data_IF_876049851642
#
_entry.id   IF_876049851642
#
_cell.length_a   1.000
_cell.length_b   1.000
_cell.length_c   1.000
_cell.angle_alpha   90.00
_cell.angle_beta   90.00
_cell.angle_gamma   90.00
#
_symmetry.space_group_name_H-M   'P 1'
#
loop_
_entity.id
_entity.type
_entity.pdbx_description
1 polymer ?
#
# COMPACT_ATOMS: atom_id res chain seq x y z
N UNK A 1 17.42 11.81 -14.80
CA UNK A 1 16.55 11.19 -14.48
C UNK A 1 15.17 12.07 -13.45
N UNK A 2 14.27 11.73 -13.26
CA UNK A 2 13.50 12.03 -12.11
C UNK A 2 13.71 12.03 -10.82
N UNK A 3 14.23 10.98 -10.32
CA UNK A 3 14.89 10.57 -9.05
C UNK A 3 16.80 11.62 -9.27
N UNK A 4 17.37 12.00 -10.07
CA UNK A 4 18.26 12.47 -10.18
C UNK A 4 17.71 13.79 -9.84
N UNK A 5 16.99 14.36 -10.62
CA UNK A 5 15.98 15.85 -10.50
C UNK A 5 15.81 15.96 -8.70
N UNK A 6 15.11 15.41 -8.37
CA UNK A 6 14.70 15.51 -6.79
C UNK A 6 15.90 15.15 -5.86
N UNK A 7 16.81 14.02 -5.58
CA UNK A 7 17.60 13.86 -4.93
C UNK A 7 18.75 15.48 -5.25
N UNK A 8 18.62 15.97 -6.78
CA UNK A 8 19.88 17.05 -6.73
C UNK A 8 18.85 18.43 -6.10
N UNK A 9 17.62 18.32 -6.39
CA UNK A 9 16.61 19.56 -5.89
C UNK A 9 16.43 19.65 -4.08
N UNK A 10 16.61 18.47 -3.59
CA UNK A 10 17.25 17.69 -2.18
C UNK A 10 18.08 18.08 -1.54
N UNK A 11 18.91 18.07 -2.17
CA UNK A 11 20.86 17.89 -2.13
C UNK A 11 21.21 19.72 -1.52
N UNK A 12 20.15 20.50 -2.73
CA UNK A 12 20.73 21.84 -2.92
C UNK A 12 19.48 22.82 -2.05
N UNK A 13 18.63 22.02 -1.08
CA UNK A 13 18.21 23.02 0.49
C UNK A 13 17.40 23.90 -0.70
N UNK A 14 15.92 23.71 -1.45
CA UNK A 14 15.09 24.74 -2.35
C UNK A 14 14.09 24.59 -1.43
N UNK A 15 13.13 25.76 -2.06
CA UNK A 15 11.60 25.88 -1.28
C UNK A 15 10.43 24.85 -1.37
N UNK A 16 10.09 24.85 -0.85
CA UNK A 16 8.71 24.24 -1.16
C UNK A 16 7.55 24.01 -1.87
N UNK A 17 7.68 25.44 -2.89
CA UNK A 17 7.22 25.53 -4.26
C UNK A 17 7.79 24.76 -5.34
N UNK A 18 9.38 25.02 -5.26
CA UNK A 18 9.99 23.97 -6.78
C UNK A 18 9.89 22.90 -6.19
N UNK A 19 9.10 22.32 -5.19
CA UNK A 19 9.07 21.01 -5.10
C UNK A 19 8.00 20.35 -5.27
N UNK A 20 6.87 21.26 -5.26
CA UNK A 20 5.62 21.13 -5.22
C UNK A 20 5.16 21.02 -6.83
N UNK A 21 5.70 21.68 -7.88
CA UNK A 21 5.55 21.71 -9.29
C UNK A 21 6.14 20.56 -9.98
N UNK A 22 7.62 20.32 -9.00
CA UNK A 22 8.44 18.83 -9.68
C UNK A 22 6.53 17.59 -9.50
N UNK A 23 6.91 17.74 -7.96
CA UNK A 23 5.73 16.66 -7.46
C UNK A 23 4.04 16.86 -8.47
N UNK A 24 4.04 18.31 -8.63
CA UNK A 24 2.77 18.10 -9.97
C UNK A 24 2.95 17.36 -11.59
N UNK A 25 4.28 17.39 -11.56
CA UNK A 25 4.67 16.89 -13.10
C UNK A 25 4.54 15.45 -13.07
N UNK A 26 4.49 14.91 -11.46
CA UNK A 26 4.41 13.49 -11.60
C UNK A 26 3.01 13.05 -12.33
N UNK A 27 1.85 13.81 -11.96
CA UNK A 27 0.41 13.33 -11.66
C UNK A 27 -0.22 13.01 -13.27
N UNK A 28 0.53 12.65 -14.46
CA UNK A 28 0.35 12.45 -15.26
C UNK A 28 0.80 10.83 -16.22
N UNK A 29 -0.08 10.76 -17.07
CA UNK A 29 0.35 8.85 -17.72
C UNK A 29 -0.07 8.19 -16.74
N UNK A 30 1.04 7.30 -16.19
CA UNK A 30 0.34 6.20 -15.53
C UNK A 30 0.46 6.51 -13.83
N UNK A 31 0.45 7.73 -13.97
CA UNK A 31 0.73 8.42 -12.00
C UNK A 31 -0.57 9.82 -12.16
N UNK A 32 -1.62 10.12 -13.23
CA UNK A 32 -2.60 10.03 -13.17
C UNK A 32 -3.36 10.36 -12.60
N UNK A 33 -3.76 10.95 -11.64
CA UNK A 33 -4.99 11.25 -10.32
C UNK A 33 -6.45 11.67 -11.03
N UNK A 34 -6.66 11.52 -12.81
CA UNK A 34 -7.84 12.26 -12.86
C UNK A 34 -8.08 11.66 -14.06
N UNK A 35 -8.33 10.00 -13.99
CA UNK A 35 -8.67 8.88 -14.89
C UNK A 35 -10.22 9.29 -15.45
N UNK A 36 -10.39 8.88 -16.71
CA UNK A 36 -11.43 8.43 -17.15
C UNK A 36 -12.17 6.92 -17.47
N UNK A 37 -12.92 6.57 -16.07
CA UNK A 37 -13.37 5.38 -16.08
C UNK A 37 -14.55 5.07 -15.93
N UNK A 38 -15.07 5.31 -17.95
CA UNK A 38 -16.37 5.26 -18.08
C UNK A 38 -17.68 3.33 -17.93
N UNK A 39 -16.39 2.47 -17.12
CA UNK A 39 -17.51 1.45 -17.52
C UNK A 39 -18.11 1.38 -16.23
N UNK A 40 -19.59 1.18 -16.32
CA UNK A 40 -20.28 1.35 -14.97
C UNK A 40 -20.44 -0.20 -14.29
N UNK A 41 -20.09 -0.39 -12.66
CA UNK A 41 -20.23 -1.35 -12.21
C UNK A 41 -21.64 -2.19 -12.40
N UNK A 42 -21.94 -3.39 -12.17
CA UNK A 42 -23.58 -4.01 -12.33
C UNK A 42 -24.48 -3.96 -11.28
N UNK A 43 -24.06 -3.79 -9.96
CA UNK A 43 -24.91 -3.35 -8.94
C UNK A 43 -23.90 -1.92 -8.96
N UNK A 44 -25.34 -0.87 -8.23
CA UNK A 44 -25.02 0.27 -7.55
C UNK A 44 -23.98 0.03 -6.37
N UNK A 45 -22.82 0.63 -6.26
CA UNK A 45 -21.70 0.53 -5.30
C UNK A 45 -21.89 1.81 -4.60
N UNK A 46 -21.97 2.96 -4.98
CA UNK A 46 -22.23 4.03 -4.36
C UNK A 46 -23.96 4.67 -4.84
N UNK A 47 -24.35 5.32 -3.22
CA UNK A 47 -23.60 5.82 -2.22
C UNK A 47 -23.21 4.62 -1.03
N UNK A 48 -23.40 3.69 -1.02
CA UNK A 48 -23.14 2.57 -0.40
C UNK A 48 -23.68 1.19 -1.24
N UNK A 49 -22.41 -0.38 -1.30
CA UNK A 49 -22.98 -1.31 -1.82
C UNK A 49 -23.73 -2.00 -0.85
N UNK A 50 -22.91 -2.18 0.39
CA UNK A 50 -23.70 -2.71 1.51
C UNK A 50 -24.72 -2.06 2.81
N UNK A 51 -25.53 -2.22 3.15
CA UNK A 51 -26.11 -1.18 4.24
C UNK A 51 -25.40 -1.29 5.48
N UNK A 52 -24.34 -2.13 6.05
CA UNK A 52 -23.58 -1.92 6.68
C UNK A 52 -22.12 -1.01 6.38
N UNK A 53 -21.77 -0.48 4.87
CA UNK A 53 -20.80 -0.03 4.97
C UNK A 53 -20.74 1.15 5.63
N UNK A 54 -19.56 2.36 5.96
CA UNK A 54 -19.90 3.27 6.10
C UNK A 54 -19.82 4.41 5.03
N UNK A 55 -20.40 5.40 5.24
CA UNK A 55 -21.26 6.48 4.19
C UNK A 55 -19.39 6.83 3.70
N UNK A 56 -19.19 7.39 2.41
CA UNK A 56 -18.34 7.91 1.47
C UNK A 56 -18.59 9.56 1.82
N UNK A 57 -17.66 10.08 2.36
CA UNK A 57 -17.58 11.54 2.23
C UNK A 57 -16.40 12.48 1.22
N UNK A 58 -16.35 10.76 0.05
CA UNK A 58 -16.24 11.83 -0.75
C UNK A 58 -17.01 11.35 -2.30
N UNK A 59 -17.24 12.46 -3.23
CA UNK A 59 -18.15 12.28 -4.65
C UNK A 59 -17.48 10.97 -5.25
N UNK A 60 -18.52 10.19 -5.81
CA UNK A 60 -18.65 9.29 -7.02
C UNK A 60 -17.50 9.27 -7.46
N UNK A 61 -17.23 10.30 -8.57
CA UNK A 61 -15.93 10.75 -9.68
C UNK A 61 -14.83 10.86 -8.63
N UNK A 62 -14.21 11.76 -7.54
CA UNK A 62 -13.41 11.73 -6.87
C UNK A 62 -12.95 9.86 -6.32
N UNK A 63 -13.55 9.79 -6.21
CA UNK A 63 -13.27 8.03 -5.85
C UNK A 63 -12.81 7.32 -6.97
N UNK A 64 -13.46 7.19 -8.26
CA UNK A 64 -13.14 6.43 -9.64
C UNK A 64 -12.16 6.98 -10.38
N UNK A 65 -11.95 8.19 -10.22
CA UNK A 65 -10.68 9.14 -11.22
C UNK A 65 -9.67 8.98 -10.69
N UNK A 66 -9.35 8.15 -9.61
CA UNK A 66 -7.78 7.79 -9.34
C UNK A 66 -7.15 6.42 -9.45
N UNK A 67 -8.44 5.84 -10.41
CA UNK A 67 -8.17 4.53 -10.47
C UNK A 67 -7.22 4.42 -11.58
N UNK A 68 -5.74 3.91 -11.72
CA UNK A 68 -5.83 3.98 -13.08
C UNK A 68 -5.95 2.33 -13.49
N UNK A 69 -6.50 2.32 -14.95
CA UNK A 69 -6.88 1.06 -15.55
C UNK A 69 -5.66 1.25 -16.92
N UNK A 70 -4.91 0.29 -17.16
CA UNK A 70 -4.30 -0.15 -18.16
C UNK A 70 -4.96 -0.11 -19.06
N UNK A 71 -4.84 -0.30 -20.82
CA UNK A 71 -5.51 -0.15 -21.64
C UNK A 71 -5.38 -1.74 -22.23
N UNK A 72 -4.43 -2.52 -21.53
CA UNK A 72 -4.09 -4.02 -21.68
C UNK A 72 -4.96 -4.85 -20.87
N UNK A 73 -5.41 -4.22 -19.94
CA UNK A 73 -6.47 -4.56 -18.68
C UNK A 73 -7.27 -5.20 -19.09
N UNK A 74 -7.92 -6.74 -19.21
CA UNK A 74 -8.46 -7.68 -19.71
C UNK A 74 -10.04 -7.63 -19.38
N UNK A 75 -10.44 -6.87 -17.90
CA UNK A 75 -11.13 -6.82 -17.58
C UNK A 75 -12.80 -8.00 -17.39
N UNK A 76 -11.36 -8.94 -16.79
CA UNK A 76 -11.57 -10.40 -15.64
C UNK A 76 -11.63 -11.52 -16.22
N UNK A 77 -10.51 -11.56 -17.94
CA UNK A 77 -10.35 -12.56 -18.17
C UNK A 77 -9.10 -12.94 -17.29
N UNK A 78 -8.22 -12.49 -17.16
CA UNK A 78 -7.21 -12.61 -15.84
C UNK A 78 -8.10 -12.11 -14.09
N UNK A 79 -7.50 -12.61 -13.43
CA UNK A 79 -7.35 -12.29 -11.85
C UNK A 79 -7.04 -10.92 -11.63
N UNK A 80 -7.97 -10.02 -11.55
CA UNK A 80 -7.46 -8.21 -11.17
C UNK A 80 -6.77 -8.15 -9.71
N UNK A 81 -5.55 -7.46 -9.95
CA UNK A 81 -4.97 -7.16 -8.81
C UNK A 81 -4.89 -5.51 -8.84
N UNK A 82 -5.39 -5.24 -7.38
CA UNK A 82 -5.33 -3.62 -6.88
C UNK A 82 -3.92 -3.89 -6.49
N UNK A 83 -3.04 -2.63 -6.91
CA UNK A 83 -1.69 -2.04 -6.30
C UNK A 83 -2.22 -0.75 -5.35
N UNK A 84 -2.39 -0.81 -4.17
CA UNK A 84 -2.39 0.33 -2.80
C UNK A 84 -0.94 0.94 -2.98
N UNK A 85 -0.42 2.16 -3.17
CA UNK A 85 0.62 2.89 -3.15
C UNK A 85 1.25 2.71 -1.09
N UNK A 86 1.77 3.75 -0.90
CA UNK A 86 2.50 4.10 0.45
C UNK A 86 2.75 5.27 1.06
N UNK A 87 2.95 5.59 1.85
CA UNK A 87 2.88 7.05 2.09
C UNK A 87 4.16 8.09 1.76
N UNK A 88 3.67 9.00 1.19
CA UNK A 88 4.30 10.13 -0.18
C UNK A 88 4.73 9.27 -1.47
N UNK A 89 3.68 8.80 -1.62
CA UNK A 89 3.81 7.78 -3.10
C UNK A 89 2.62 7.85 -3.76
N UNK A 90 2.79 7.75 -5.37
CA UNK A 90 1.40 7.21 -5.73
C UNK A 90 1.44 5.87 -6.77
N UNK A 91 0.50 4.83 -7.01
CA UNK A 91 0.61 3.57 -7.53
C UNK A 91 1.46 3.36 -8.64
N UNK A 92 1.29 4.79 -10.08
CA UNK A 92 2.31 4.33 -10.95
C UNK A 92 4.08 4.54 -10.71
N UNK A 93 4.64 5.36 -10.05
CA UNK A 93 5.63 5.27 -9.98
C UNK A 93 6.07 4.56 -8.22
N UNK A 94 5.46 4.13 -7.53
CA UNK A 94 5.41 3.18 -6.42
C UNK A 94 6.17 1.84 -6.74
N UNK A 95 5.22 1.34 -7.92
CA UNK A 95 4.89 -0.07 -8.52
C UNK A 95 5.55 -0.13 -10.14
N UNK A 96 5.86 0.68 -10.92
CA UNK A 96 6.08 0.98 -12.05
C UNK A 96 7.78 -0.23 -12.32
N UNK A 97 8.56 0.05 -11.14
CA UNK A 97 10.07 -0.96 -11.63
C UNK A 97 9.77 -1.89 -10.68
N UNK A 98 8.38 -2.24 -10.26
CA UNK A 98 8.49 -3.64 -9.62
C UNK A 98 7.34 -4.44 -9.99
N UNK A 99 5.81 -4.34 -8.85
CA UNK A 99 5.12 -5.33 -8.97
C UNK A 99 3.97 -5.29 -10.75
N UNK A 100 3.89 -3.73 -10.96
CA UNK A 100 3.18 -3.40 -12.25
C UNK A 100 4.51 -4.62 -13.18
N UNK A 101 5.74 -4.00 -13.15
CA UNK A 101 6.49 -4.59 -14.15
C UNK A 101 6.05 -6.52 -14.42
N UNK A 102 6.62 -6.89 -13.03
CA UNK A 102 6.04 -7.91 -12.74
C UNK A 102 5.21 -8.90 -13.13
N UNK A 103 3.72 -8.08 -12.64
CA UNK A 103 2.42 -8.89 -13.00
C UNK A 103 1.91 -8.84 -14.46
N UNK A 104 2.47 -7.72 -14.99
CA UNK A 104 2.13 -7.35 -16.44
C UNK A 104 2.17 -8.37 -17.55
N UNK A 105 1.23 -8.75 -18.19
CA UNK A 105 1.27 -10.06 -19.49
C UNK A 105 1.46 -11.47 -18.62
N UNK A 106 1.89 -11.46 -17.32
CA UNK A 106 0.99 -13.09 -16.68
C UNK A 106 -0.27 -13.39 -16.64
N UNK A 107 -0.53 -14.44 -16.92
CA UNK A 107 -1.71 -15.09 -17.13
C UNK A 107 -2.76 -14.77 -15.81
N UNK A 108 -2.06 -14.78 -14.29
CA UNK A 108 -2.65 -14.95 -12.71
C UNK A 108 -2.96 -13.78 -11.98
N UNK A 109 -2.62 -12.67 -13.23
CA UNK A 109 -2.88 -10.75 -12.65
C UNK A 109 -2.88 -10.14 -14.01
N UNK A 110 -3.99 -9.07 -13.24
CA UNK A 110 -4.18 -7.84 -14.37
C UNK A 110 -4.03 -6.90 -13.50
N UNK A 111 -3.06 -6.29 -13.55
CA UNK A 111 -3.03 -5.12 -12.21
C UNK A 111 -3.54 -3.57 -12.52
N UNK A 112 -4.36 -3.24 -11.77
CA UNK A 112 -4.85 -1.83 -11.54
C UNK A 112 -3.89 -1.11 -10.33
N UNK A 113 -3.85 0.26 -10.49
CA UNK A 113 -3.37 0.98 -8.97
C UNK A 113 -3.95 2.28 -8.68
N UNK A 114 -3.79 2.81 -7.77
CA UNK A 114 -4.39 3.88 -7.39
C UNK A 114 -3.55 4.36 -7.17
N UNK A 115 -3.61 5.90 -7.85
CA UNK A 115 -2.50 7.17 -7.89
C UNK A 115 -3.34 8.31 -6.45
N UNK A 116 -3.90 7.93 -5.53
CA UNK A 116 -4.85 8.72 -4.56
C UNK A 116 -4.04 9.92 -4.44
N UNK A 117 -4.96 10.58 -4.22
CA UNK A 117 -4.87 12.17 -4.44
C UNK A 117 -3.38 13.22 -2.84
N UNK A 118 -2.85 13.56 -3.36
CA UNK A 118 -2.01 14.23 -2.08
C UNK A 118 -0.89 13.11 -1.93
N UNK A 119 -0.31 11.76 -2.79
CA UNK A 119 0.55 10.88 -2.15
C UNK A 119 0.28 10.34 -1.04
N UNK A 120 -0.74 9.95 -0.66
CA UNK A 120 -1.39 9.02 0.25
C UNK A 120 -1.21 9.73 1.76
N UNK A 121 -0.92 11.12 1.84
CA UNK A 121 -0.57 12.02 2.65
C UNK A 121 -1.66 12.86 3.70
N UNK A 122 -2.90 12.94 2.83
CA UNK A 122 -4.29 13.11 3.39
C UNK A 122 -4.72 12.36 4.39
N UNK A 123 -5.36 12.50 5.16
CA UNK A 123 -6.10 11.83 6.36
C UNK A 123 -6.51 10.48 5.82
N UNK A 124 -6.04 9.38 6.55
CA UNK A 124 -5.56 7.93 6.12
C UNK A 124 -7.26 7.46 6.09
N UNK A 125 -8.00 7.92 7.21
CA UNK A 125 -9.50 7.56 7.02
C UNK A 125 -10.49 7.54 5.49
N UNK A 126 -9.68 8.90 4.94
CA UNK A 126 -10.13 9.69 3.47
C UNK A 126 -9.22 8.88 2.61
N UNK A 127 -8.16 8.55 2.50
CA UNK A 127 -7.39 7.40 1.43
C UNK A 127 -8.26 6.44 1.40
N UNK A 128 -8.21 5.47 3.01
CA UNK A 128 -9.33 4.17 2.71
C UNK A 128 -10.86 4.38 2.10
N UNK A 129 -11.00 5.36 1.72
CA UNK A 129 -12.40 5.58 0.97
C UNK A 129 -12.48 5.27 -0.43
N UNK A 130 -11.16 5.72 -0.93
CA UNK A 130 -10.55 5.65 -2.64
C UNK A 130 -10.36 3.48 -2.54
N UNK A 131 -9.72 3.15 -1.60
CA UNK A 131 -9.55 1.56 -1.47
C UNK A 131 -10.93 0.76 -1.80
N UNK A 132 -11.62 1.43 -0.86
CA UNK A 132 -13.21 0.87 -0.63
C UNK A 132 -14.07 0.85 -1.78
N UNK A 133 -13.75 1.66 -2.36
CA UNK A 133 -14.54 1.98 -3.52
C UNK A 133 -13.98 1.35 -5.24
N UNK A 134 -12.45 1.64 -5.22
CA UNK A 134 -11.89 0.65 -5.66
C UNK A 134 -12.06 -1.20 -5.57
N UNK A 135 -12.50 -1.25 -4.55
CA UNK A 135 -12.30 -2.50 -4.28
C UNK A 135 -13.95 -3.30 -5.12
N UNK A 136 -14.94 -2.65 -4.57
CA UNK A 136 -16.15 -2.55 -4.75
C UNK A 136 -16.13 -2.42 -6.48
N UNK A 137 -15.66 -1.28 -7.05
CA UNK A 137 -15.75 -1.07 -8.45
C UNK A 137 -14.76 -2.07 -9.70
N UNK A 138 -14.24 -3.00 -9.25
CA UNK A 138 -13.16 -3.59 -10.22
C UNK A 138 -13.84 -4.71 -9.81
N UNK A 139 -14.42 -5.52 -8.86
CA UNK A 139 -15.13 -6.48 -8.60
C UNK A 139 -16.60 -6.21 -8.97
N UNK A 140 -17.49 -5.37 -9.65
CA UNK A 140 -18.61 -5.19 -10.25
C UNK A 140 -18.63 -4.72 -11.80
N UNK A 141 -17.12 -4.57 -11.70
CA UNK A 141 -16.72 -4.33 -13.49
C UNK A 141 -16.57 -5.30 -14.19
N UNK A 142 -15.54 -6.42 -13.26
CA UNK A 142 -14.78 -7.45 -13.89
C UNK A 142 -15.63 -8.33 -13.51
N UNK A 143 -16.70 -8.45 -12.44
CA UNK A 143 -17.16 -10.32 -11.78
C UNK A 143 -16.10 -10.74 -11.49
N UNK A 144 -14.60 -10.58 -11.20
CA UNK A 144 -13.86 -11.27 -10.34
C UNK A 144 -13.40 -9.90 -8.80
N UNK A 145 -13.30 -10.91 -8.05
CA UNK A 145 -12.98 -11.08 -6.55
C UNK A 145 -11.13 -10.32 -7.42
N UNK A 146 -10.78 -8.73 -6.62
CA UNK A 146 -9.05 -8.68 -6.85
C UNK A 146 -8.96 -8.85 -5.73
N UNK A 147 -7.54 -9.88 -6.01
CA UNK A 147 -6.44 -9.67 -5.07
C UNK A 147 -6.38 -7.67 -4.51
N UNK A 148 -5.45 -7.80 -3.54
CA UNK A 148 -5.02 -6.26 -3.17
C UNK A 148 -3.56 -6.49 -2.59
N UNK A 149 -2.61 -5.69 -3.25
CA UNK A 149 -1.36 -5.33 -3.27
C UNK A 149 -1.13 -4.27 -2.33
N UNK A 150 -0.86 -4.01 -1.13
CA UNK A 150 -0.89 -3.08 -0.62
C UNK A 150 1.08 -2.83 0.15
N UNK A 151 1.53 -1.79 -0.43
CA UNK A 151 3.13 -1.39 0.28
C UNK A 151 2.69 -0.26 1.36
N UNK A 152 3.41 -0.49 2.37
CA UNK A 152 3.40 0.64 3.83
C UNK A 152 1.94 0.70 3.84
N UNK A 153 1.38 2.23 4.45
CA UNK A 153 0.43 2.97 5.02
C UNK A 153 -0.68 2.12 3.97
N UNK A 154 -0.84 2.14 2.75
CA UNK A 154 -1.63 1.07 1.90
C UNK A 154 -2.49 0.18 2.56
N UNK A 155 -1.38 -0.65 3.04
CA UNK A 155 -2.26 -1.75 4.37
C UNK A 155 -2.56 -1.04 5.14
N UNK A 156 -2.92 -0.07 6.10
CA UNK A 156 -3.64 0.25 6.82
C UNK A 156 -4.74 0.52 6.21
N UNK A 157 -4.62 1.44 4.99
CA UNK A 157 -5.85 1.95 3.95
C UNK A 157 -7.03 0.53 3.43
N UNK A 158 -6.18 -0.48 3.05
CA UNK A 158 -6.81 -1.69 2.92
C UNK A 158 -7.67 -2.00 4.05
N UNK A 159 -6.95 -2.67 5.31
CA UNK A 159 -7.67 -2.91 6.24
C UNK A 159 -8.58 -1.91 7.32
N UNK A 160 -8.23 -0.46 7.12
CA UNK A 160 -9.68 0.38 7.21
C UNK A 160 -10.81 -0.11 6.49
N UNK A 161 -10.49 0.21 4.81
CA UNK A 161 -11.54 0.01 4.40
C UNK A 161 -12.15 -1.45 4.39
N UNK A 162 -11.54 -2.53 4.57
CA UNK A 162 -12.52 -4.34 5.23
C UNK A 162 -13.09 -3.81 6.58
N UNK A 163 -12.43 -3.08 7.72
CA UNK A 163 -13.46 -2.97 8.88
C UNK A 163 -14.30 -1.84 8.61
N UNK A 164 -14.41 -1.18 7.78
CA UNK A 164 -15.72 0.70 7.34
C UNK A 164 -16.42 -0.41 6.50
N UNK A 165 -16.00 -0.60 5.60
CA UNK A 165 -16.63 -1.22 4.55
C UNK A 165 -16.72 -2.59 4.05
N UNK A 166 -17.44 -3.21 4.89
CA UNK A 166 -17.45 -4.80 5.14
C UNK A 166 -17.89 -5.44 3.30
N UNK A 167 -18.93 -4.64 3.33
CA UNK A 167 -18.61 -5.07 1.71
C UNK A 167 -17.08 -5.51 0.86
N UNK A 168 -16.38 -4.96 1.23
CA UNK A 168 -15.20 -5.07 0.57
C UNK A 168 -14.21 -6.78 1.20
N UNK A 169 -14.63 -6.88 1.77
CA UNK A 169 -14.74 -8.33 2.73
C UNK A 169 -14.98 -9.87 1.65
N UNK A 170 -16.31 -9.17 1.14
CA UNK A 170 -16.49 -9.98 0.16
C UNK A 170 -16.37 -10.32 -0.97
N UNK A 171 -15.71 -8.95 -1.77
CA UNK A 171 -15.50 -8.90 -2.90
C UNK A 171 -13.91 -8.78 -3.14
N UNK A 172 -12.99 -8.75 -2.27
CA UNK A 172 -11.76 -9.17 -2.33
C UNK A 172 -11.68 -10.74 -2.47
N UNK A 173 -10.57 -10.92 -3.41
CA UNK A 173 -9.79 -12.44 -3.04
C UNK A 173 -9.04 -12.71 -1.85
N UNK A 174 -7.77 -12.20 -1.79
CA UNK A 174 -7.23 -11.72 -0.47
C UNK A 174 -6.18 -10.42 -0.58
N UNK A 175 -5.15 -10.30 0.36
CA UNK A 175 -4.39 -8.92 0.37
C UNK A 175 -2.86 -9.93 1.04
N UNK A 176 -1.67 -9.35 0.07
CA UNK A 176 -0.44 -9.41 0.07
C UNK A 176 -0.06 -7.42 0.63
N UNK A 177 0.23 -7.56 1.65
CA UNK A 177 0.70 -6.74 2.26
C UNK A 177 2.42 -6.79 2.76
N UNK A 178 3.26 -5.60 1.63
CA UNK A 178 4.30 -5.11 1.50
C UNK A 178 4.74 -4.33 2.59
N UNK A 179 5.64 -4.66 3.36
CA UNK A 179 6.12 -3.99 4.98
C UNK A 179 5.08 -2.98 5.39
N UNK A 180 3.74 -4.00 6.21
CA UNK A 180 2.86 -2.88 6.53
C UNK A 180 3.29 -2.92 7.74
N UNK A 181 2.49 -1.78 8.48
CA UNK A 181 2.02 -1.03 9.88
C UNK A 181 0.97 -0.85 10.19
N UNK A 182 0.41 -1.92 10.81
CA UNK A 182 -0.45 -1.90 11.07
C UNK A 182 -0.92 -1.69 12.37
N UNK A 183 0.58 -1.49 13.33
CA UNK A 183 0.66 -1.30 14.42
C UNK A 183 1.28 0.28 14.68
N UNK A 184 1.30 0.77 13.51
CA UNK A 184 2.24 2.45 13.31
C UNK A 184 3.58 1.85 13.29
N UNK A 185 4.15 2.96 13.85
CA UNK A 185 5.41 3.40 14.01
C UNK A 185 6.00 3.84 14.99
N UNK A 186 6.86 3.41 15.67
CA UNK A 186 7.70 4.57 16.75
C UNK A 186 8.85 5.32 16.29
N UNK A 187 9.00 5.20 14.89
CA UNK A 187 9.77 6.13 14.25
C UNK A 187 9.50 7.13 13.62
N UNK A 188 8.30 7.67 13.80
CA UNK A 188 6.90 8.91 13.49
C UNK A 188 7.87 9.73 13.69
N UNK A 189 8.44 9.89 14.80
CA UNK A 189 8.58 11.29 15.26
C UNK A 189 10.02 11.53 14.47
N UNK A 190 10.90 10.48 13.67
CA UNK A 190 11.73 11.17 12.62
C UNK A 190 11.12 11.93 11.48
N UNK A 191 10.04 11.79 11.56
CA UNK A 191 9.07 12.27 9.84
C UNK A 191 8.21 13.26 10.74
N UNK A 192 7.89 13.52 11.88
CA UNK A 192 7.09 14.17 12.79
C UNK A 192 7.98 14.70 13.94
N UNK A 193 8.34 15.34 14.30
CA UNK A 193 9.34 15.70 15.45
C UNK A 193 7.84 16.29 16.57
N UNK A 194 8.66 15.48 17.45
CA UNK A 194 7.16 15.93 18.67
C UNK A 194 8.05 17.09 19.40
N UNK A 195 9.35 17.22 19.49
CA UNK A 195 10.14 18.13 20.02
C UNK A 195 11.36 19.09 19.06
N UNK A 196 10.84 20.52 18.86
CA UNK A 196 9.82 20.94 18.74
C UNK A 196 9.00 20.44 17.97
N UNK A 197 8.07 20.78 18.48
CA UNK A 197 6.85 20.29 17.40
C UNK A 197 6.25 21.11 16.17
N UNK A 198 6.74 20.15 15.62
CA UNK A 198 6.41 20.65 13.80
C UNK A 198 5.02 20.49 13.66
N UNK A 199 4.35 20.91 12.43
CA UNK A 199 3.14 20.67 11.61
C UNK A 199 3.18 19.51 10.79
N UNK A 200 2.46 18.36 10.71
CA UNK A 200 2.98 17.41 9.63
C UNK A 200 1.86 16.79 8.96
N UNK A 201 2.02 16.03 7.84
CA UNK A 201 0.78 15.67 7.01
C UNK A 201 -0.26 14.59 7.72
N UNK A 202 -1.39 14.69 7.86
CA UNK A 202 -2.47 13.97 8.18
C UNK A 202 -1.99 12.31 8.88
N UNK A 203 -1.80 11.80 7.58
CA UNK A 203 -1.56 10.11 7.63
C UNK A 203 -0.51 9.94 8.71
N UNK A 204 0.94 10.50 8.51
CA UNK A 204 1.97 10.49 8.96
C UNK A 204 2.10 10.50 10.24
N UNK A 205 1.14 11.20 11.32
CA UNK A 205 0.85 11.91 12.84
C UNK A 205 0.18 10.08 12.63
N UNK A 206 -1.34 10.06 11.87
CA UNK A 206 -2.16 9.09 12.19
C UNK A 206 -0.81 7.37 12.20
N UNK A 207 0.40 7.19 11.35
CA UNK A 207 1.26 6.16 11.31
C UNK A 207 1.65 6.39 12.99
N UNK A 208 1.96 7.13 13.44
CA UNK A 208 2.36 7.13 15.38
C UNK A 208 1.84 5.57 15.90
N UNK A 209 2.53 4.85 15.96
CA UNK A 209 2.58 3.86 17.01
C UNK A 209 1.08 3.57 17.93
N UNK A 210 0.79 4.41 18.15
CA UNK A 210 -0.43 4.84 19.58
C UNK A 210 -1.14 5.96 19.06
N UNK A 211 -1.03 6.54 18.31
CA UNK A 211 -1.95 7.02 17.17
C UNK A 211 -3.69 6.89 17.56
N UNK A 212 -4.48 7.76 17.91
CA UNK A 212 -6.17 7.33 17.77
C UNK A 212 -6.11 6.63 16.48
N UNK A 213 -6.23 6.44 15.21
CA UNK A 213 -6.12 5.92 14.40
C UNK A 213 -5.94 4.80 14.48
N UNK A 214 -4.74 4.50 14.93
CA UNK A 214 -4.19 2.91 14.87
C UNK A 214 -4.59 2.05 16.26
N UNK A 215 -4.94 2.38 17.08
CA UNK A 215 -5.91 2.63 18.36
C UNK A 215 -6.91 2.11 17.73
N UNK A 216 -7.76 2.91 16.96
CA UNK A 216 -8.84 2.38 16.52
C UNK A 216 -9.60 1.57 15.47
N UNK A 217 -8.26 1.23 14.70
CA UNK A 217 -8.30 0.10 13.36
C UNK A 217 -7.80 -0.48 14.15
N UNK A 218 -7.24 -0.87 15.41
CA UNK A 218 -6.86 -2.67 15.89
C UNK A 218 -8.42 -3.00 17.16
N UNK A 219 -8.41 -1.60 17.51
CA UNK A 219 -9.77 -2.24 18.08
C UNK A 219 -11.20 -3.38 17.88
N UNK A 220 -11.58 -4.14 18.44
CA UNK A 220 -12.64 -4.70 18.04
C UNK A 220 -12.12 -6.20 16.85
N UNK A 221 -11.17 -6.43 17.09
CA UNK A 221 -10.72 -7.62 16.31
C UNK A 221 -10.02 -6.97 14.92
N UNK A 222 -10.06 -5.64 14.68
CA UNK A 222 -9.19 -4.87 13.55
C UNK A 222 -7.44 -5.31 13.31
N UNK A 223 -6.82 -5.49 14.32
CA UNK A 223 -5.49 -6.37 14.73
C UNK A 223 -5.43 -7.99 14.25
N UNK A 224 -7.18 -8.29 13.48
CA UNK A 224 -6.67 -9.70 12.95
C UNK A 224 -7.43 -9.37 11.39
N UNK A 225 -6.91 -10.16 10.53
CA UNK A 225 -7.11 -9.98 9.29
C UNK A 225 -8.63 -10.49 8.94
N UNK A 226 -9.46 -9.42 8.00
CA UNK A 226 -10.65 -10.10 7.46
C UNK A 226 -10.75 -10.84 6.51
N UNK A 227 -9.98 -11.05 5.55
CA UNK A 227 -9.75 -11.97 4.28
C UNK A 227 -7.82 -12.68 4.21
N UNK A 228 -8.05 -13.84 3.83
CA UNK A 228 -6.78 -14.07 3.74
C UNK A 228 -5.73 -13.35 3.12
N UNK A 229 -4.62 -13.61 4.27
CA UNK A 229 -3.73 -12.04 4.48
C UNK A 229 -2.13 -13.00 4.31
N UNK A 230 -1.45 -12.33 3.38
CA UNK A 230 0.55 -12.51 3.31
C UNK A 230 0.92 -10.84 3.96
N UNK A 231 1.24 -11.62 5.00
CA UNK A 231 2.05 -10.13 5.48
C UNK A 231 3.89 -10.63 5.10
N UNK A 232 4.83 -9.51 4.19
CA UNK A 232 6.05 -9.55 4.56
C UNK A 232 6.59 -8.78 4.42
N UNK A 233 7.30 -8.54 5.56
CA UNK A 233 8.53 -7.27 5.79
C UNK A 233 9.74 -8.02 6.74
N UNK A 234 10.69 -6.97 6.87
CA UNK A 234 12.00 -6.96 7.25
C UNK A 234 12.62 -5.69 8.18
N UNK A 235 12.88 -6.80 9.02
CA UNK A 235 14.14 -6.31 10.28
C UNK A 235 14.99 -5.17 10.41
N UNK A 236 15.13 -4.81 9.03
CA UNK A 236 16.09 -3.48 8.73
C UNK A 236 15.08 -2.42 8.06
N UNK A 237 13.86 -2.59 8.09
CA UNK A 237 13.18 -1.80 7.65
C UNK A 237 13.47 -0.43 8.60
N UNK A 238 13.52 0.98 7.56
CA UNK A 238 14.03 2.11 8.60
C UNK A 238 13.15 3.05 8.48
N UNK A 239 11.58 2.60 8.06
CA UNK A 239 10.45 3.81 8.48
C UNK A 239 9.57 2.85 9.10
N UNK A 240 9.68 1.74 9.22
CA UNK A 240 8.72 0.99 10.50
C UNK A 240 9.28 0.47 11.34
N UNK A 241 9.47 0.84 12.71
CA UNK A 241 9.63 0.22 14.05
C UNK A 241 8.46 -0.19 14.88
N UNK A 242 8.61 -1.28 15.47
CA UNK A 242 9.45 -2.77 15.30
C UNK A 242 9.05 -3.13 13.75
N UNK A 243 9.85 -4.02 13.43
CA UNK A 243 9.37 -5.11 12.40
C UNK A 243 10.20 -6.14 12.23
N UNK A 244 10.66 -6.72 13.61
CA UNK A 244 10.69 -8.14 14.36
C UNK A 244 9.49 -8.98 15.04
N UNK A 245 9.30 -10.45 14.64
CA UNK A 245 8.40 -10.94 15.30
C UNK A 245 9.41 -11.09 16.87
N UNK A 246 8.48 -10.98 18.11
CA UNK A 246 6.91 -11.45 17.98
C UNK A 246 6.17 -9.97 17.97
N UNK A 247 6.90 -8.82 18.13
CA UNK A 247 6.51 -7.53 18.33
C UNK A 247 6.04 -6.43 16.94
N UNK A 248 6.29 -7.02 16.06
CA UNK A 248 6.43 -6.39 14.25
C UNK A 248 5.03 -5.78 13.85
N UNK A 249 4.91 -4.38 13.74
CA UNK A 249 4.01 -3.78 13.38
C UNK A 249 3.03 -4.17 11.89
N UNK A 250 3.75 -5.00 11.38
CA UNK A 250 2.92 -5.98 10.45
C UNK A 250 2.77 -6.75 10.77
N UNK A 251 2.53 -7.69 11.71
CA UNK A 251 1.59 -8.62 12.41
C UNK A 251 0.28 -8.66 12.47
N UNK A 252 -0.63 -9.07 11.73
CA UNK A 252 -2.05 -9.43 11.76
C UNK A 252 -2.06 -10.85 12.28
N UNK A 253 -2.90 -10.97 13.56
CA UNK A 253 -3.88 -12.46 14.40
C UNK A 253 -4.55 -13.19 12.97
N UNK A 254 -5.25 -13.85 13.15
CA UNK A 254 -6.18 -14.91 12.29
C UNK A 254 -7.56 -14.87 13.08
N UNK A 255 -7.99 -14.37 14.31
CA UNK A 255 -9.16 -14.57 15.04
C UNK A 255 -10.69 -14.93 14.26
N UNK A 256 -10.57 -14.60 12.37
CA UNK A 256 -11.64 -15.03 11.90
C UNK A 256 -11.25 -16.58 11.19
N UNK A 257 -10.25 -17.09 11.19
CA UNK A 257 -9.59 -18.04 10.61
C UNK A 257 -9.83 -18.02 8.67
N UNK A 258 -9.49 -16.66 8.71
CA UNK A 258 -9.51 -16.85 7.44
C UNK A 258 -7.74 -16.77 6.92
N UNK A 259 -6.97 -17.61 7.45
CA UNK A 259 -5.70 -17.95 6.64
C UNK A 259 -4.66 -16.49 6.91
N UNK A 260 -3.79 -16.47 7.85
CA UNK A 260 -2.75 -15.45 8.07
C UNK A 260 -1.69 -16.09 7.46
N UNK A 261 -0.55 -15.36 7.03
CA UNK A 261 0.67 -15.87 7.07
C UNK A 261 1.76 -14.57 7.78
N UNK A 262 2.81 -14.59 8.66
CA UNK A 262 3.42 -13.35 8.92
C UNK A 262 4.50 -14.18 8.64
N UNK A 263 5.39 -12.93 7.72
CA UNK A 263 7.04 -13.41 6.87
C UNK A 263 7.72 -12.43 7.09
N UNK A 264 8.65 -12.78 8.06
CA UNK A 264 9.71 -11.90 8.64
C UNK A 264 11.18 -12.59 7.62
N UNK A 265 11.47 -11.70 6.52
CA UNK A 265 12.54 -12.05 5.58
C UNK A 265 14.05 -12.83 6.06
N UNK A 266 14.36 -12.34 7.14
CA UNK A 266 15.54 -12.29 7.72
C UNK A 266 15.13 -13.69 8.87
N UNK A 267 14.06 -14.31 9.09
CA UNK A 267 13.60 -15.54 9.23
C UNK A 267 13.81 -16.60 8.50
N UNK A 268 13.09 -16.61 7.18
CA UNK A 268 12.89 -17.04 6.35
C UNK A 268 14.57 -17.40 5.58
N UNK A 269 14.93 -16.67 5.43
CA UNK A 269 16.19 -16.45 4.71
C UNK A 269 17.81 -15.98 5.29
N UNK A 270 17.67 -16.63 6.67
CA UNK A 270 18.23 -16.03 7.71
C UNK A 270 20.08 -16.54 7.17
N UNK A 271 20.68 -15.40 7.21
CA UNK A 271 22.40 -15.56 6.77
C UNK A 271 22.58 -15.65 5.25
N UNK A 272 21.15 -15.34 4.02
CA UNK A 272 21.43 -15.37 2.89
C UNK A 272 21.20 -13.87 2.00
N UNK A 273 21.64 -13.88 1.19
CA UNK A 273 21.58 -12.33 0.12
C UNK A 273 19.54 -11.93 0.63
N UNK A 274 18.89 -12.97 0.80
CA UNK A 274 17.64 -12.77 0.58
C UNK A 274 16.83 -12.29 1.68
N UNK A 275 17.70 -12.61 2.63
CA UNK A 275 17.22 -12.08 4.53
C UNK A 275 18.28 -11.31 4.77
N UNK A 276 19.20 -10.96 4.43
CA UNK A 276 20.08 -9.56 4.50
C UNK A 276 19.14 -8.21 5.32
N UNK A 277 19.91 -7.26 4.17
CA UNK A 277 19.29 -5.82 4.46
C UNK A 277 18.64 -5.88 3.43
N UNK A 278 17.03 -5.24 3.58
CA UNK A 278 15.94 -4.68 2.55
C UNK A 278 15.21 -3.41 3.85
N UNK A 279 15.87 -2.33 2.95
CA UNK A 279 14.51 -1.33 3.56
C UNK A 279 13.41 -1.47 3.32
N UNK A 280 12.01 -0.09 3.69
CA UNK A 280 10.88 -0.30 3.82
C UNK A 280 10.43 -0.49 1.74
N UNK A 281 10.98 0.50 1.57
CA UNK A 281 10.79 -0.36 -0.12
C UNK A 281 11.59 -0.97 -0.76
N UNK A 282 12.43 -1.81 0.00
CA UNK A 282 13.39 -2.75 -1.00
C UNK A 282 12.84 -4.14 -0.64
N UNK A 283 11.71 -4.28 0.23
CA UNK A 283 11.00 -5.77 0.18
C UNK A 283 10.21 -5.60 -1.11
N UNK A 284 10.13 -4.54 -1.73
CA UNK A 284 9.09 -4.54 -2.99
C UNK A 284 9.64 -5.19 -4.17
N UNK A 285 11.13 -5.39 -4.00
CA UNK A 285 12.36 -5.82 -5.40
C UNK A 285 12.34 -7.23 -4.85
N UNK A 286 12.19 -7.67 -3.08
CA UNK A 286 12.83 -8.98 -2.42
C UNK A 286 12.14 -10.16 -3.42
N UNK A 287 13.52 -10.99 -3.51
CA UNK A 287 12.60 -12.14 -3.78
C UNK A 287 12.03 -13.17 -3.28
N UNK A 288 11.66 -13.53 -2.23
CA UNK A 288 10.77 -14.14 -1.42
C UNK A 288 9.34 -13.28 -1.35
N UNK A 289 9.66 -12.19 -1.10
CA UNK A 289 8.49 -11.06 -0.55
C UNK A 289 7.37 -11.58 -2.04
N UNK A 290 8.32 -11.07 -3.63
CA UNK A 290 7.36 -11.65 -4.65
C UNK A 290 7.08 -12.49 -4.89
N UNK A 291 8.02 -14.05 -4.71
CA UNK A 291 7.49 -15.31 -4.96
C UNK A 291 5.96 -15.64 -3.40
N UNK A 292 6.25 -15.24 -2.36
CA UNK A 292 5.02 -14.78 -1.58
C UNK A 292 3.34 -14.56 -1.86
N UNK A 293 3.95 -13.53 -2.84
CA UNK A 293 2.72 -12.64 -3.65
C UNK A 293 2.38 -13.26 -4.99
N UNK A 294 3.06 -14.27 -5.43
CA UNK A 294 2.90 -15.46 -7.03
C UNK A 294 2.37 -16.24 -6.43
N UNK A 295 2.52 -17.21 -5.30
CA UNK A 295 2.09 -18.02 -5.01
C UNK A 295 0.66 -18.22 -3.85
N UNK A 296 0.47 -16.76 -3.35
CA UNK A 296 -1.28 -16.45 -2.81
C UNK A 296 -1.68 -16.22 -4.49
N UNK A 297 -1.10 -15.50 -5.46
CA UNK A 297 -2.39 -15.32 -6.73
C UNK A 297 -2.79 -16.35 -7.18
N UNK A 298 -1.89 -17.53 -7.28
CA UNK A 298 -1.58 -18.61 -8.21
C UNK A 298 -3.06 -19.35 -7.24
N UNK A 299 -2.75 -19.91 -5.82
CA UNK A 299 -3.38 -20.69 -4.91
C UNK A 299 -4.47 -20.21 -4.46
N UNK A 300 -4.56 -18.76 -4.52
CA UNK A 300 -5.69 -18.63 -3.82
C UNK A 300 -5.50 -18.41 -1.67
N UNK A 301 -6.22 -17.52 -1.09
CA UNK A 301 -5.64 -17.98 0.61
C UNK A 301 -4.23 -17.15 0.62
N UNK A 302 -3.25 -16.90 1.95
CA UNK A 302 -2.36 -16.58 1.83
C UNK A 302 -1.28 -17.03 1.13
N UNK A 303 -0.16 -16.70 1.25
CA UNK A 303 1.56 -17.15 0.14
C UNK A 303 1.73 -17.87 1.29
N UNK A 304 2.34 -19.03 1.07
CA UNK A 304 3.06 -20.26 2.19
C UNK A 304 4.47 -20.32 1.75
N UNK A 305 5.70 -20.22 2.38
CA UNK A 305 6.47 -20.29 2.19
C UNK A 305 7.06 -22.30 1.76
N UNK A 306 6.36 -22.39 2.41
CA UNK A 306 6.32 -24.44 2.55
C UNK A 306 6.09 -24.85 0.72
N UNK A 307 5.32 -23.51 0.05
CA UNK A 307 5.21 -23.86 -1.37
C UNK A 307 6.38 -23.30 -2.49
N UNK A 308 7.17 -22.68 -1.74
CA UNK A 308 8.66 -22.16 -2.32
C UNK A 308 9.76 -22.73 -2.36
N UNK A 309 10.73 -22.96 -3.58
CA UNK A 309 11.90 -23.33 -3.40
C UNK A 309 12.68 -22.36 -2.93
N UNK A 310 13.16 -22.51 -1.95
CA UNK A 310 13.96 -20.90 -0.93
C UNK A 310 15.53 -21.32 -1.12
N UNK A 311 15.88 -22.44 -1.72
CA UNK A 311 17.61 -22.75 -1.81
C UNK A 311 18.14 -21.94 -2.73
N UNK A 312 17.88 -21.60 -3.79
CA UNK A 312 17.93 -21.01 -4.90
C UNK A 312 17.59 -19.20 -4.67
N UNK A 313 16.36 -19.31 -4.24
CA UNK A 313 15.76 -17.89 -4.38
C UNK A 313 16.51 -17.54 -2.47
N UNK A 314 16.41 -17.82 -1.72
CA UNK A 314 17.04 -16.89 -0.77
C UNK A 314 18.87 -16.73 -1.09
N UNK A 315 19.18 -17.15 -2.09
CA UNK A 315 20.75 -16.86 -2.82
C UNK A 315 20.28 -15.47 -3.66
N UNK A 316 19.18 -15.26 -4.18
CA UNK A 316 18.99 -13.69 -4.89
C UNK A 316 18.84 -12.89 -4.14
N UNK A 317 19.08 -12.04 -4.76
CA UNK A 317 19.24 -10.24 -3.90
C UNK A 317 18.08 -9.63 -4.74
N UNK A 318 17.21 -10.27 -5.91
CA UNK A 318 16.16 -9.55 -6.17
C UNK A 318 15.71 -10.51 -7.29
N UNK A 319 14.12 -9.87 -7.32
CA UNK A 319 13.34 -10.97 -7.96
C UNK A 319 13.87 -10.42 -9.70
N UNK A 320 13.70 -11.96 -10.56
CA UNK A 320 13.92 -12.51 -11.46
C UNK A 320 13.01 -11.55 -12.73
N UNK A 321 13.85 -11.09 -13.27
CA UNK A 321 13.06 -9.74 -13.95
C UNK A 321 12.98 -8.74 -13.58
N UNK A 322 13.41 -7.99 -12.81
CA UNK A 322 14.11 -6.54 -12.42
C UNK A 322 15.34 -6.44 -12.37
N UNK A 323 15.96 -5.71 -13.45
CA UNK A 323 17.04 -4.67 -13.44
C UNK A 323 17.61 -4.42 -12.26
N UNK A 324 18.86 -4.10 -12.03
CA UNK A 324 19.64 -2.69 -11.36
C UNK A 324 18.59 -1.31 -11.39
N UNK A 325 18.64 -0.85 -12.21
CA UNK A 325 17.58 0.73 -12.89
C UNK A 325 16.50 0.01 -11.59
N UNK A 326 15.76 -1.30 -11.83
CA UNK A 326 14.46 -1.32 -11.27
C UNK A 326 14.79 -1.13 -9.68
N UNK A 327 15.90 -2.07 -9.38
CA UNK A 327 15.92 -1.59 -7.43
C UNK A 327 16.52 -0.47 -7.66
N UNK A 328 17.01 -0.15 -8.13
CA UNK A 328 17.53 1.70 -7.77
C UNK A 328 16.14 2.68 -7.98
N UNK A 329 15.40 2.15 -9.05
CA UNK A 329 14.38 3.03 -8.76
C UNK A 329 13.07 2.54 -7.63
N UNK A 330 13.07 1.69 -7.47
CA UNK A 330 12.25 1.23 -5.84
C UNK A 330 12.48 1.89 -4.83
N UNK A 331 14.34 2.01 -4.61
CA UNK A 331 14.92 2.69 -3.77
C UNK A 331 15.03 3.80 -3.77
N UNK A 332 14.58 4.85 -4.66
CA UNK A 332 14.61 6.38 -5.32
C UNK A 332 12.81 6.64 -4.61
N UNK A 333 12.02 5.86 -4.62
CA UNK A 333 10.33 5.89 -4.07
C UNK A 333 10.45 6.92 -2.92
N UNK A 334 11.76 6.33 -2.01
CA UNK A 334 11.77 6.83 -0.44
C UNK A 334 12.07 8.54 -0.83
N UNK A 335 13.48 8.73 -1.63
CA UNK A 335 13.37 10.10 -1.90
C UNK A 335 12.49 10.76 -2.27
N UNK A 336 11.45 10.72 -3.23
CA UNK A 336 10.03 11.33 -3.64
C UNK A 336 9.28 11.36 -2.58
N UNK A 337 8.82 10.13 -1.63
CA UNK A 337 8.24 10.36 -0.60
C UNK A 337 8.71 11.49 0.54
N UNK A 338 10.19 11.45 0.63
CA UNK A 338 10.26 12.61 1.64
C UNK A 338 10.51 14.21 0.69
N UNK A 339 10.54 14.27 -0.04
CA UNK A 339 9.98 15.55 -1.28
C UNK A 339 8.45 15.69 -1.11
N UNK A 340 7.96 14.77 -1.13
CA UNK A 340 6.22 15.05 -1.05
C UNK A 340 5.74 15.35 0.92
N UNK A 341 6.49 14.75 1.33
CA UNK A 341 6.45 15.36 2.96
C UNK A 341 6.81 16.98 3.04
N UNK A 342 8.04 17.10 2.45
CA UNK A 342 8.37 18.30 2.78
C UNK A 342 7.37 19.95 1.58
N UNK A 343 6.79 18.75 0.40
CA UNK A 343 5.97 20.20 -0.24
C UNK A 343 4.31 20.31 0.44
N UNK A 344 4.01 19.18 0.88
CA UNK A 344 2.73 18.90 1.71
C UNK A 344 2.25 20.62 2.22
N UNK A 345 1.51 20.90 1.79
CA UNK A 345 0.77 22.20 2.48
C UNK A 345 0.07 22.15 3.83
N UNK A 346 -0.88 20.87 3.59
CA UNK A 346 -1.97 20.83 4.75
C UNK A 346 -2.02 20.56 6.14
N UNK A 347 -0.22 20.64 6.25
CA UNK A 347 0.36 19.78 7.59
C UNK A 347 -0.84 20.42 9.17
N UNK A 348 -0.88 19.41 9.96
CA UNK A 348 -1.80 19.42 11.18
C UNK A 348 -0.37 19.28 12.19
N UNK A 349 -0.87 20.27 13.74
CA UNK A 349 0.06 19.70 14.30
C UNK A 349 -0.87 18.88 15.65
N UNK A 350 -1.72 17.89 14.82
CA UNK A 350 -2.53 17.09 16.21
C UNK A 350 -3.17 15.98 15.24
N UNK A 351 -2.99 14.68 14.98
CA UNK A 351 -4.07 13.75 14.24
C UNK A 351 -5.28 14.30 14.23
N UNK A 352 -6.19 14.24 13.07
CA UNK A 352 -7.55 14.38 12.93
C UNK A 352 -8.26 13.65 13.64
N UNK A 353 -9.46 14.11 13.66
CA UNK A 353 -10.28 13.47 14.59
C UNK A 353 -11.32 12.21 13.58
N UNK A 354 -11.64 11.37 14.48
CA UNK A 354 -11.74 10.01 13.74
C UNK A 354 -13.21 10.32 12.89
N UNK A 355 -13.51 9.54 11.98
CA UNK A 355 -14.71 9.83 11.86
C UNK A 355 -15.80 9.24 12.13
N UNK A 356 -17.52 9.72 12.04
CA UNK A 356 -18.56 8.99 12.66
C UNK A 356 -18.46 7.86 12.68
N UNK A 357 -18.17 7.16 11.66
CA UNK A 357 -18.67 6.13 11.52
C UNK A 357 -17.88 5.18 12.19
N UNK A 358 -16.38 5.61 12.53
CA UNK A 358 -15.51 4.90 13.23
C UNK A 358 -15.51 4.77 15.08
N UNK A 359 -16.66 4.12 15.46
CA UNK A 359 -17.07 4.08 16.90
C UNK A 359 -17.26 3.41 17.39
N UNK A 360 -16.28 1.94 16.15
CA UNK A 360 -16.76 0.33 16.83
C UNK A 360 -15.79 -0.15 15.95
#
# INVERSE_FOLDING_TARGET
DLYTNIAGLIANSLCPADLSDVLNSFGSGENSQTNWNSKNPAKSIFPKLNWKDAPFSLTEQQLREVIYIPSTFTWGKKPPVILVPGTGAIGGENYGSNYIKLLTGTSYADPVWLNIPGFMLRDAQVNSEYVAYAINYIKETTGQKPSLIGWSQGNLDIQWAHKYWPSTRQNSKQHIAISPDYHGTILADVLCPNFPKLPCPPSVIQQEYNSAYITQLRKNGGDSAYIPTTNVFSTTDEVVQPQSIPSASAILNDARNVGVTNNELQQICNGKPAGLFYTHEGVLYNPVAFALAKDALIHGGPGQVGRIDLNDLCQEFATDGLSLTDVVATEGVIGIAAAALLAYEAKLYAEPALMKYATW
#
